data_IF_354806569846
#
_entry.id   IF_354806569846
#
_cell.length_a   1.000
_cell.length_b   1.000
_cell.length_c   1.000
_cell.angle_alpha   90.00
_cell.angle_beta   90.00
_cell.angle_gamma   90.00
#
_symmetry.space_group_name_H-M   'P 1'
#
loop_
_entity.id
_entity.type
_entity.pdbx_description
1 polymer ?
#
# COMPACT_ATOMS: atom_id res chain seq x y z
N UNK A 1 -2.74 -21.63 22.30
CA UNK A 1 -1.66 -20.83 21.56
C UNK A 1 -0.25 -20.83 22.89
N UNK A 2 0.43 -21.54 22.88
CA UNK A 2 1.86 -21.21 23.99
C UNK A 2 2.61 -19.88 23.38
N UNK A 3 3.11 -18.89 24.35
CA UNK A 3 3.80 -17.91 24.31
C UNK A 3 4.79 -18.19 23.40
N UNK A 4 5.49 -19.38 22.79
CA UNK A 4 6.31 -19.71 22.04
C UNK A 4 5.57 -19.35 20.61
N UNK A 5 4.69 -19.79 20.33
CA UNK A 5 3.94 -20.35 18.89
C UNK A 5 3.29 -18.88 18.45
N UNK A 6 3.06 -18.21 19.39
CA UNK A 6 2.43 -16.75 19.37
C UNK A 6 3.79 -16.14 19.14
N UNK A 7 4.78 -16.17 19.67
CA UNK A 7 5.77 -15.00 18.81
C UNK A 7 6.55 -15.76 17.86
N UNK A 8 6.39 -16.86 17.06
CA UNK A 8 6.26 -17.30 15.70
C UNK A 8 5.53 -16.59 15.12
N UNK A 9 4.06 -16.78 15.12
CA UNK A 9 3.31 -16.07 14.17
C UNK A 9 3.45 -14.80 13.88
N UNK A 10 3.80 -13.87 15.09
CA UNK A 10 4.37 -12.75 14.93
C UNK A 10 5.53 -12.42 13.63
N UNK A 11 6.71 -13.03 14.13
CA UNK A 11 7.73 -13.07 13.58
C UNK A 11 7.63 -13.00 12.18
N UNK A 12 6.65 -14.01 11.93
CA UNK A 12 6.61 -14.52 10.21
C UNK A 12 5.66 -13.49 9.74
N UNK A 13 4.82 -12.51 10.57
CA UNK A 13 4.24 -11.60 9.65
C UNK A 13 4.76 -10.52 9.53
N UNK A 14 5.97 -10.39 10.74
CA UNK A 14 6.99 -9.15 10.51
C UNK A 14 7.81 -9.20 8.91
N UNK A 15 8.41 -10.50 8.55
CA UNK A 15 9.28 -11.23 7.96
C UNK A 15 8.47 -11.01 6.45
N UNK A 16 7.16 -11.05 6.18
CA UNK A 16 6.18 -11.22 5.20
C UNK A 16 6.03 -9.57 4.83
N UNK A 17 5.90 -8.59 6.05
CA UNK A 17 5.69 -7.52 5.75
C UNK A 17 7.03 -6.81 4.78
N UNK A 18 8.32 -7.22 5.82
CA UNK A 18 9.46 -6.41 5.27
C UNK A 18 10.03 -7.28 3.58
N UNK A 19 9.50 -8.35 3.18
CA UNK A 19 9.19 -9.02 2.03
C UNK A 19 8.57 -8.69 0.78
N UNK A 20 7.32 -7.85 1.39
CA UNK A 20 6.16 -7.28 0.49
C UNK A 20 7.09 -5.59 0.12
N UNK A 21 7.46 -4.60 0.70
CA UNK A 21 8.37 -3.11 1.01
C UNK A 21 9.22 -3.73 0.02
N UNK A 22 10.00 -5.09 0.04
CA UNK A 22 11.55 -5.21 -1.10
C UNK A 22 10.60 -5.38 -2.10
N UNK A 23 9.42 -6.27 -2.06
CA UNK A 23 9.24 -6.44 -3.59
C UNK A 23 8.38 -5.24 -4.41
N UNK A 24 7.76 -4.40 -3.54
CA UNK A 24 7.68 -3.04 -4.32
C UNK A 24 8.85 -2.56 -4.99
N UNK A 25 10.06 -2.30 -3.95
CA UNK A 25 11.50 -1.59 -4.65
C UNK A 25 11.78 -2.74 -5.65
N UNK A 26 11.63 -3.68 -5.98
CA UNK A 26 12.02 -4.51 -6.99
C UNK A 26 10.81 -4.73 -8.06
N UNK A 27 9.89 -3.97 -7.82
CA UNK A 27 8.88 -3.46 -9.13
C UNK A 27 8.16 -5.06 -9.58
N UNK A 28 8.11 -5.83 -8.24
CA UNK A 28 7.63 -7.23 -8.15
C UNK A 28 5.92 -6.71 -7.58
N UNK A 29 5.28 -6.29 -8.36
CA UNK A 29 4.02 -5.41 -7.54
C UNK A 29 3.12 -6.35 -7.18
N UNK A 30 2.75 -7.51 -8.07
CA UNK A 30 2.13 -8.52 -7.79
C UNK A 30 2.18 -9.75 -6.53
N UNK A 31 4.13 -9.96 -6.54
CA UNK A 31 3.89 -10.23 -5.10
C UNK A 31 3.62 -9.28 -4.07
N UNK A 32 4.43 -8.26 -4.05
CA UNK A 32 4.09 -7.29 -2.91
C UNK A 32 2.88 -7.19 -2.13
N UNK A 33 1.71 -7.10 -3.44
CA UNK A 33 0.50 -7.05 -3.14
C UNK A 33 -0.17 -8.00 -2.33
N UNK A 34 0.13 -9.56 -2.93
CA UNK A 34 -0.38 -10.97 -2.08
C UNK A 34 0.46 -10.90 -0.86
N UNK A 35 1.68 -10.05 -0.75
CA UNK A 35 2.56 -10.05 0.86
C UNK A 35 1.87 -9.18 1.54
N UNK A 36 1.12 -8.34 1.27
CA UNK A 36 1.08 -6.98 1.93
C UNK A 36 -0.30 -6.74 2.48
N UNK A 37 -1.84 -7.04 1.54
CA UNK A 37 -2.85 -6.75 1.39
C UNK A 37 -3.29 -7.61 2.65
N UNK A 38 -3.18 -8.88 2.79
CA UNK A 38 -3.59 -9.28 3.77
C UNK A 38 -3.38 -9.56 5.40
N UNK A 39 -2.30 -8.76 6.05
CA UNK A 39 -2.06 -8.20 6.97
C UNK A 39 -2.38 -6.56 7.04
N UNK A 40 -2.92 -6.26 6.34
CA UNK A 40 -3.52 -4.97 6.33
C UNK A 40 -4.83 -4.89 7.96
N UNK A 41 -5.83 -5.56 7.52
CA UNK A 41 -6.99 -6.08 9.02
C UNK A 41 -6.05 -6.18 10.20
N UNK A 42 -4.54 -6.82 10.23
CA UNK A 42 -4.45 -6.74 11.01
C UNK A 42 -3.54 -5.70 11.44
N UNK A 43 -2.71 -4.44 10.90
CA UNK A 43 -1.69 -3.89 11.51
C UNK A 43 -2.22 -2.28 10.79
N UNK A 44 -3.58 -2.25 10.43
CA UNK A 44 -3.81 -1.29 10.34
C UNK A 44 -5.23 -0.93 10.53
N UNK A 45 -5.34 0.10 10.95
CA UNK A 45 -6.84 0.53 11.75
C UNK A 45 -6.98 1.86 11.81
N UNK A 46 -8.12 2.90 11.98
CA UNK A 46 -8.36 3.84 12.31
C UNK A 46 -7.71 4.64 13.28
N UNK A 47 -7.89 3.42 14.07
CA UNK A 47 -7.24 4.09 15.64
C UNK A 47 -6.09 4.29 15.87
N UNK A 48 -5.11 3.36 14.76
CA UNK A 48 -4.01 3.00 14.93
C UNK A 48 -3.43 2.78 13.41
N UNK A 49 -3.69 3.97 12.81
CA UNK A 49 -2.77 3.82 11.44
C UNK A 49 -1.49 3.39 11.28
N UNK A 50 -1.35 2.46 9.75
CA UNK A 50 -0.18 2.02 9.52
C UNK A 50 -0.05 3.14 8.25
N UNK A 51 0.53 3.81 8.38
CA UNK A 51 0.29 5.02 6.52
C UNK A 51 1.34 4.07 6.25
N UNK A 52 2.49 3.67 6.46
CA UNK A 52 3.84 2.97 6.25
C UNK A 52 3.15 1.70 4.94
N UNK A 53 2.52 0.94 5.92
CA UNK A 53 1.92 -0.46 5.18
C UNK A 53 1.07 -0.11 4.43
N UNK A 54 0.12 0.93 4.95
CA UNK A 54 -1.09 1.41 3.91
C UNK A 54 -0.54 1.87 2.20
N UNK A 55 0.65 2.54 2.72
CA UNK A 55 0.77 3.48 1.41
C UNK A 55 1.86 2.78 0.29
N UNK A 56 2.90 1.32 1.01
CA UNK A 56 2.88 0.51 0.43
C UNK A 56 1.93 -0.33 -0.42
N UNK A 57 1.08 -0.79 -0.22
CA UNK A 57 -0.27 -1.17 -0.29
C UNK A 57 -0.49 -0.29 -1.76
N UNK A 58 -0.66 0.54 -1.28
CA UNK A 58 -1.28 1.07 -2.53
C UNK A 58 -0.56 1.57 -3.81
N UNK A 59 0.95 1.07 -3.33
CA UNK A 59 1.94 1.41 -4.69
C UNK A 59 1.29 0.00 -5.10
N UNK A 60 1.49 -1.08 -4.43
CA UNK A 60 1.64 -2.28 -5.02
C UNK A 60 0.23 -2.93 -5.60
N UNK A 61 -1.18 -2.15 -5.39
CA UNK A 61 -2.01 -2.27 -5.95
C UNK A 61 -2.46 -1.33 -7.30
N UNK A 62 -1.47 -0.27 -7.09
CA UNK A 62 -1.46 0.49 -8.90
C UNK A 62 -0.25 0.13 -9.39
N UNK A 63 0.53 -0.43 -9.00
CA UNK A 63 1.84 -1.21 -10.03
C UNK A 63 1.28 -2.82 -10.49
N UNK A 64 0.39 -3.70 -9.77
CA UNK A 64 -0.74 -4.60 -10.09
C UNK A 64 -1.42 -4.56 -11.18
N UNK A 65 -1.60 -3.02 -11.33
CA UNK A 65 -3.09 -2.35 -11.89
C UNK A 65 -4.40 -3.00 -11.47
N UNK A 66 -4.10 -3.24 -10.37
CA UNK A 66 -5.85 -3.49 -9.50
C UNK A 66 -6.10 -2.16 -9.01
N UNK A 67 -6.82 -1.29 -10.05
CA UNK A 67 -6.97 0.22 -9.88
C UNK A 67 -7.75 0.50 -8.76
N UNK A 68 -9.09 -0.62 -8.65
CA UNK A 68 -10.21 -0.21 -7.95
C UNK A 68 -10.07 -0.65 -6.53
N UNK A 69 -8.84 -1.44 -6.39
CA UNK A 69 -8.13 -1.68 -5.07
C UNK A 69 -7.59 -0.35 -4.58
N UNK A 70 -6.41 -0.11 -5.37
CA UNK A 70 -5.77 1.32 -5.40
C UNK A 70 -6.99 2.33 -4.62
N UNK A 71 -7.82 2.68 -5.58
CA UNK A 71 -8.69 3.96 -5.51
C UNK A 71 -9.23 3.97 -4.14
N UNK A 72 -9.70 3.16 -3.70
CA UNK A 72 -9.98 2.65 -1.87
C UNK A 72 -9.02 2.55 -1.12
N UNK A 73 -8.02 2.17 -0.93
CA UNK A 73 -6.72 2.37 -0.16
C UNK A 73 -6.05 3.54 -0.46
N UNK A 74 -6.37 4.24 -1.52
CA UNK A 74 -6.03 6.03 -1.73
C UNK A 74 -7.23 6.59 -0.66
N UNK A 75 -7.97 6.65 -0.98
CA UNK A 75 -9.11 7.14 -0.33
C UNK A 75 -8.93 7.35 1.34
N UNK A 76 -8.86 6.44 1.88
CA UNK A 76 -8.44 5.58 3.06
C UNK A 76 -7.19 6.30 3.48
N UNK A 77 -6.23 6.40 2.56
CA UNK A 77 -4.97 6.86 3.38
C UNK A 77 -4.59 8.53 3.20
N UNK A 78 -5.62 9.27 2.55
CA UNK A 78 -5.91 10.62 2.54
C UNK A 78 -7.01 11.06 3.85
N UNK A 79 -7.15 10.19 4.42
CA UNK A 79 -7.54 10.67 5.94
C UNK A 79 -6.68 10.65 7.28
N UNK A 80 -5.72 9.89 6.71
CA UNK A 80 -4.41 10.02 7.71
C UNK A 80 -3.53 11.36 7.77
N UNK A 81 -3.01 11.70 8.70
CA UNK A 81 -1.48 12.38 8.15
C UNK A 81 -0.05 11.92 8.91
N UNK A 82 0.62 12.12 7.77
CA UNK A 82 1.91 11.64 8.52
C UNK A 82 2.70 12.27 9.28
N UNK A 83 3.40 10.87 10.10
CA UNK A 83 4.09 12.10 11.70
C UNK A 83 5.77 11.58 10.99
N UNK A 84 5.87 11.14 10.40
CA UNK A 84 7.34 10.90 9.56
C UNK A 84 7.90 11.57 8.66
N UNK A 85 8.97 11.89 8.39
CA UNK A 85 9.37 12.21 6.94
C UNK A 85 9.19 11.55 5.72
N UNK A 86 9.94 9.92 6.37
CA UNK A 86 9.49 8.55 5.55
C UNK A 86 7.91 8.25 5.24
N UNK A 87 7.08 8.57 5.77
CA UNK A 87 5.63 8.89 5.74
C UNK A 87 5.21 9.58 4.78
N UNK A 88 5.89 10.68 4.84
CA UNK A 88 5.63 11.93 4.07
C UNK A 88 5.99 11.61 2.76
N UNK A 89 6.68 11.31 2.61
CA UNK A 89 7.71 10.65 1.13
C UNK A 89 6.85 9.58 0.52
N UNK A 90 6.27 8.43 1.06
CA UNK A 90 5.48 7.54 1.07
C UNK A 90 4.34 8.10 0.38
N UNK A 91 3.45 8.71 1.17
CA UNK A 91 2.35 9.51 0.58
C UNK A 91 2.31 10.14 -0.57
N UNK A 92 3.28 10.96 -0.52
CA UNK A 92 3.89 12.15 -1.86
C UNK A 92 3.51 11.16 -3.17
N UNK A 93 4.48 9.97 -2.89
CA UNK A 93 4.72 9.25 -4.40
C UNK A 93 3.57 8.44 -4.50
N UNK A 94 2.26 7.94 -3.57
CA UNK A 94 0.98 7.49 -3.88
C UNK A 94 0.36 8.95 -4.59
N UNK A 95 0.41 10.01 -3.95
CA UNK A 95 -0.15 11.04 -4.56
C UNK A 95 0.10 11.28 -6.24
N UNK A 96 1.66 11.15 -6.29
CA UNK A 96 1.86 11.35 -7.85
C UNK A 96 1.78 10.28 -8.62
N UNK A 97 1.20 8.92 -8.30
CA UNK A 97 0.55 7.95 -8.84
C UNK A 97 -0.68 8.09 -9.28
N UNK A 98 -1.37 8.64 -8.31
CA UNK A 98 -2.79 9.05 -8.58
C UNK A 98 -2.91 9.60 -9.42
N UNK A 99 -2.57 11.02 -9.79
CA UNK A 99 -2.07 12.03 -10.27
C UNK A 99 -1.75 11.67 -11.71
N UNK A 100 -0.96 10.99 -12.07
CA UNK A 100 -0.77 10.59 -13.01
C UNK A 100 -1.77 9.44 -13.93
N UNK A 101 -2.28 8.56 -13.14
CA UNK A 101 -3.12 7.87 -13.17
C UNK A 101 -4.62 8.74 -13.70
N UNK A 102 -5.13 9.55 -13.21
CA UNK A 102 -6.05 10.58 -13.71
C UNK A 102 -5.74 11.48 -14.93
N UNK A 103 -4.35 11.69 -15.09
CA UNK A 103 -4.13 12.43 -16.18
C UNK A 103 -4.50 11.22 -17.01
N UNK A 104 -3.72 10.20 -17.22
CA UNK A 104 -4.02 8.98 -18.13
C UNK A 104 -5.40 8.80 -18.82
N UNK A 105 -6.49 8.97 -17.56
CA UNK A 105 -7.79 9.20 -17.97
C UNK A 105 -8.24 10.11 -18.66
N UNK A 106 -7.94 11.32 -18.53
CA UNK A 106 -8.33 12.17 -18.62
C UNK A 106 -8.19 12.39 -20.42
N UNK A 107 -6.55 12.25 -20.66
CA UNK A 107 -5.97 12.17 -21.80
C UNK A 107 -7.20 11.82 -22.91
N UNK A 108 -7.53 10.14 -22.30
CA UNK A 108 -8.06 9.15 -23.27
C UNK A 108 -9.52 9.48 -23.45
N UNK A 109 -10.13 10.69 -22.77
CA UNK A 109 -11.17 11.34 -22.83
C UNK A 109 -11.52 12.13 -24.03
N UNK A 110 -10.28 13.33 -24.50
CA UNK A 110 -10.07 14.33 -25.26
C UNK A 110 -9.94 14.01 -26.88
N UNK A 111 -9.20 12.77 -26.86
CA UNK A 111 -9.21 11.77 -28.00
C UNK A 111 -10.39 11.10 -28.78
N UNK A 112 -10.96 10.96 -27.51
CA UNK A 112 -12.39 10.29 -28.57
C UNK A 112 -13.59 10.98 -28.97
N UNK A 113 -13.38 12.66 -29.24
CA UNK A 113 -13.84 13.58 -29.80
C UNK A 113 -13.84 14.10 -30.64
#
# INVERSE_FOLDING_TARGET
MSEHEQSKAIRKMADRIVKGYQAVHEKNYQEAKELLEPLLPLFHHEEKPNITLLSYTCIAQIGSKDIDAFLKSYEELKTFEPTTEKETALVQRVDEMFEELMSAISVNRDESN
#
